data_IF_718816450875
#
_entry.id   IF_718816450875
#
_cell.length_a   1.000
_cell.length_b   1.000
_cell.length_c   1.000
_cell.angle_alpha   90.00
_cell.angle_beta   90.00
_cell.angle_gamma   90.00
#
_symmetry.space_group_name_H-M   'P 1'
#
loop_
_entity.id
_entity.type
_entity.pdbx_description
1 polymer ?
#
# COMPACT_ATOMS: atom_id res chain seq x y z
N UNK A 1 -3.90 -11.72 -22.64
CA UNK A 1 -4.27 -11.93 -21.24
C UNK A 1 -3.52 -12.97 -20.37
N UNK A 2 -3.01 -12.56 -19.18
CA UNK A 2 -2.73 -13.64 -18.47
C UNK A 2 -3.81 -14.12 -17.73
N UNK A 3 -3.66 -15.67 -17.24
CA UNK A 3 -4.75 -16.33 -16.83
C UNK A 3 -5.08 -16.30 -15.41
N UNK A 4 -3.74 -16.10 -15.03
CA UNK A 4 -4.78 -15.58 -13.62
C UNK A 4 -5.65 -14.20 -13.05
N UNK A 5 -5.37 -13.01 -14.72
CA UNK A 5 -6.79 -12.48 -13.98
C UNK A 5 -7.70 -12.85 -14.85
N UNK A 6 -7.86 -13.86 -15.76
CA UNK A 6 -8.81 -14.66 -16.42
C UNK A 6 -9.82 -14.79 -14.90
N UNK A 7 -9.05 -15.93 -14.05
CA UNK A 7 -9.58 -16.67 -13.17
C UNK A 7 -10.13 -15.83 -11.66
N UNK A 8 -9.24 -14.70 -11.59
CA UNK A 8 -9.78 -13.74 -10.84
C UNK A 8 -11.01 -13.23 -11.20
N UNK A 9 -11.35 -12.58 -12.59
CA UNK A 9 -12.37 -11.57 -12.74
C UNK A 9 -13.23 -13.09 -12.75
N UNK A 10 -13.54 -14.12 -13.40
CA UNK A 10 -14.57 -14.98 -12.97
C UNK A 10 -14.89 -15.79 -11.66
N UNK A 11 -14.02 -15.48 -10.63
CA UNK A 11 -14.36 -16.15 -9.24
C UNK A 11 -15.06 -14.32 -8.36
N UNK A 12 -14.36 -13.27 -9.05
CA UNK A 12 -15.61 -12.26 -8.36
C UNK A 12 -16.86 -12.13 -9.14
N UNK A 13 -16.85 -12.32 -10.24
CA UNK A 13 -18.35 -12.37 -11.48
C UNK A 13 -19.63 -13.57 -10.40
N UNK A 14 -19.27 -14.47 -10.23
CA UNK A 14 -19.66 -15.42 -9.74
C UNK A 14 -20.30 -15.33 -8.24
N UNK A 15 -19.12 -14.71 -7.37
CA UNK A 15 -19.78 -13.84 -6.05
C UNK A 15 -20.41 -13.09 -6.11
N UNK A 16 -19.94 -12.45 -6.91
CA UNK A 16 -21.48 -10.96 -7.21
C UNK A 16 -22.73 -11.73 -7.52
N UNK A 17 -22.92 -12.66 -8.03
CA UNK A 17 -23.75 -13.04 -9.17
C UNK A 17 -24.70 -14.33 -7.41
N UNK A 18 -23.73 -14.59 -6.61
CA UNK A 18 -24.37 -14.93 -5.56
C UNK A 18 -24.85 -14.53 -4.48
N UNK A 19 -24.33 -13.31 -3.97
CA UNK A 19 -24.32 -12.21 -3.40
C UNK A 19 -26.00 -11.50 -3.81
N UNK A 20 -26.90 -11.59 -5.16
CA UNK A 20 -27.66 -10.56 -5.42
C UNK A 20 -28.08 -11.91 -5.25
N UNK A 21 -28.46 -13.41 -6.00
CA UNK A 21 -29.11 -14.54 -5.55
C UNK A 21 -29.89 -14.70 -3.69
N UNK A 22 -28.77 -14.46 -3.11
CA UNK A 22 -29.23 -14.56 -1.27
C UNK A 22 -29.81 -13.22 -1.39
N UNK A 23 -29.71 -11.78 -1.94
CA UNK A 23 -29.97 -10.86 -1.39
C UNK A 23 -31.60 -10.80 -1.80
N UNK A 24 -31.83 -11.21 -2.94
CA UNK A 24 -33.82 -11.20 -3.71
C UNK A 24 -34.39 -12.42 -2.77
N UNK A 25 -33.70 -13.87 -2.26
CA UNK A 25 -34.24 -14.42 -1.42
C UNK A 25 -34.54 -14.08 -0.31
N UNK A 26 -33.81 -12.96 0.17
CA UNK A 26 -34.13 -12.68 1.93
C UNK A 26 -35.32 -11.44 1.86
N UNK A 27 -35.56 -11.05 0.25
CA UNK A 27 -36.27 -9.53 0.13
C UNK A 27 -38.01 -10.54 0.19
N UNK A 28 -38.20 -11.74 -1.03
CA UNK A 28 -39.06 -12.40 -0.94
C UNK A 28 -39.61 -12.86 0.59
N UNK A 29 -38.81 -13.57 1.97
CA UNK A 29 -39.31 -13.97 2.83
C UNK A 29 -39.59 -12.53 3.59
N UNK A 30 -38.83 -11.73 3.58
CA UNK A 30 -39.40 -10.18 4.08
C UNK A 30 -40.77 -9.84 3.82
N UNK A 31 -41.26 -10.14 2.46
CA UNK A 31 -42.55 -9.74 1.73
C UNK A 31 -43.46 -10.58 2.16
N UNK A 32 -43.24 -11.94 2.67
CA UNK A 32 -44.23 -12.63 2.84
C UNK A 32 -44.24 -12.64 4.45
N UNK A 33 -43.76 -12.40 5.06
CA UNK A 33 -43.73 -12.22 6.44
C UNK A 33 -44.50 -10.94 6.99
N UNK A 34 -44.64 -9.82 7.05
CA UNK A 34 -44.90 -8.54 6.78
C UNK A 34 -46.41 -8.94 6.46
N UNK A 35 -47.09 -9.93 5.60
CA UNK A 35 -48.56 -9.51 5.43
C UNK A 35 -48.97 -10.34 6.44
N UNK A 36 -48.64 -11.51 7.05
CA UNK A 36 -48.93 -12.06 8.52
C UNK A 36 -48.64 -11.56 9.25
N UNK A 37 -48.88 -10.12 10.17
CA UNK A 37 -48.91 -9.25 11.35
C UNK A 37 -49.64 -9.64 11.93
N UNK A 38 -49.96 -11.19 12.89
CA UNK A 38 -50.59 -10.70 14.24
C UNK A 38 -50.99 -9.50 15.08
N UNK A 39 -52.12 -8.71 14.23
CA UNK A 39 -52.02 -7.97 14.98
C UNK A 39 -52.10 -7.14 16.51
N UNK A 40 -51.88 -8.61 17.58
CA UNK A 40 -51.97 -8.71 18.96
C UNK A 40 -51.03 -9.52 19.14
N UNK A 41 -49.44 -9.38 19.49
CA UNK A 41 -48.31 -10.13 20.39
C UNK A 41 -49.21 -10.81 21.58
N UNK A 42 -49.62 -12.21 21.19
CA UNK A 42 -50.12 -12.75 22.14
C UNK A 42 -49.26 -13.49 23.18
N UNK A 43 -48.37 -13.80 22.86
CA UNK A 43 -46.80 -13.93 23.54
C UNK A 43 -46.61 -13.05 25.03
N UNK A 44 -46.11 -12.24 24.22
CA UNK A 44 -45.47 -10.95 25.08
C UNK A 44 -46.31 -10.45 26.12
N UNK A 45 -48.20 -10.72 25.73
CA UNK A 45 -49.25 -10.31 26.71
C UNK A 45 -49.63 -11.16 27.62
N UNK A 46 -49.44 -12.72 27.01
CA UNK A 46 -49.16 -14.16 28.11
C UNK A 46 -48.13 -13.86 29.26
N UNK A 47 -46.98 -13.73 29.03
CA UNK A 47 -45.93 -13.55 29.67
C UNK A 47 -46.11 -12.93 30.71
N UNK A 48 -46.93 -11.43 30.57
CA UNK A 48 -46.72 -10.26 31.02
C UNK A 48 -47.62 -10.91 32.34
N UNK A 49 -48.94 -11.21 31.98
CA UNK A 49 -49.95 -11.97 32.49
C UNK A 49 -49.15 -12.65 33.99
N UNK A 50 -48.19 -13.79 33.20
CA UNK A 50 -47.63 -15.26 34.25
C UNK A 50 -47.04 -14.21 35.23
N UNK A 51 -46.08 -13.31 34.72
CA UNK A 51 -45.21 -11.81 35.61
C UNK A 51 -46.30 -11.56 36.67
N UNK A 52 -47.37 -10.86 36.60
CA UNK A 52 -48.26 -10.10 37.59
C UNK A 52 -48.55 -11.58 38.00
N UNK A 53 -48.41 -12.83 38.16
CA UNK A 53 -49.53 -14.00 38.58
C UNK A 53 -50.81 -13.93 38.61
N UNK A 54 -51.07 -13.30 37.77
CA UNK A 54 -53.00 -13.21 37.03
C UNK A 54 -52.69 -14.38 35.88
N UNK A 55 -53.38 -15.70 36.66
CA UNK A 55 -53.53 -17.07 36.04
C UNK A 55 -54.57 -16.97 35.12
N UNK A 56 -55.76 -15.99 35.54
CA UNK A 56 -57.19 -15.63 34.81
C UNK A 56 -56.75 -15.54 33.23
N UNK A 57 -55.91 -14.01 33.64
CA UNK A 57 -55.47 -13.61 31.70
C UNK A 57 -54.79 -14.42 31.26
N UNK A 58 -53.76 -15.23 31.87
CA UNK A 58 -53.26 -16.01 31.23
C UNK A 58 -53.59 -17.22 30.15
N UNK A 59 -54.24 -18.25 31.12
CA UNK A 59 -55.18 -18.92 30.59
C UNK A 59 -56.43 -18.31 29.48
N UNK A 60 -57.07 -17.55 29.69
CA UNK A 60 -57.93 -16.88 28.28
C UNK A 60 -56.77 -16.25 27.00
N UNK A 61 -55.98 -15.92 27.64
CA UNK A 61 -54.99 -15.97 26.35
C UNK A 61 -54.51 -17.17 25.35
N UNK A 62 -54.46 -18.07 26.26
CA UNK A 62 -54.12 -19.24 25.60
C UNK A 62 -55.33 -19.65 25.26
N UNK A 63 -56.43 -19.62 25.64
CA UNK A 63 -57.31 -20.04 25.16
C UNK A 63 -57.84 -19.51 23.95
N UNK A 64 -57.79 -18.12 23.81
CA UNK A 64 -58.03 -17.38 22.80
C UNK A 64 -57.22 -17.47 21.17
N UNK A 65 -55.75 -18.26 21.87
CA UNK A 65 -54.56 -18.53 20.93
C UNK A 65 -55.21 -20.60 20.16
N UNK A 66 -55.80 -20.84 20.93
CA UNK A 66 -56.12 -22.32 20.86
C UNK A 66 -57.61 -22.29 19.85
N UNK A 67 -57.91 -20.85 20.21
CA UNK A 67 -58.99 -21.04 19.09
C UNK A 67 -58.76 -20.37 17.80
N UNK A 68 -57.66 -19.11 17.82
CA UNK A 68 -57.44 -19.23 16.56
C UNK A 68 -56.62 -20.49 15.65
N UNK A 69 -55.79 -21.12 16.25
CA UNK A 69 -55.29 -22.65 15.70
C UNK A 69 -56.29 -23.31 15.34
N UNK A 70 -57.50 -23.11 15.72
CA UNK A 70 -58.76 -24.19 15.51
C UNK A 70 -59.58 -23.88 13.78
N UNK A 71 -59.32 -22.42 13.72
CA UNK A 71 -59.79 -22.18 13.01
C UNK A 71 -59.07 -21.10 11.72
N UNK A 72 -57.79 -21.80 12.09
CA UNK A 72 -56.72 -21.55 10.65
C UNK A 72 -57.22 -22.70 10.02
N UNK A 73 -56.68 -21.69 8.83
CA UNK A 73 -57.25 -22.20 7.34
C UNK A 73 -56.04 -22.65 6.45
N UNK A 74 -54.59 -22.08 6.63
CA UNK A 74 -53.68 -22.60 5.97
C UNK A 74 -52.40 -23.21 7.08
N UNK A 75 -51.60 -24.19 6.21
CA UNK A 75 -51.16 -25.02 7.15
C UNK A 75 -49.57 -24.14 7.71
N UNK A 76 -49.38 -22.71 6.75
CA UNK A 76 -48.55 -21.99 7.70
C UNK A 76 -48.97 -21.00 9.06
N UNK A 77 -49.94 -20.84 9.14
CA UNK A 77 -51.07 -20.17 10.19
C UNK A 77 -51.00 -21.32 11.25
N UNK A 78 -51.28 -22.94 11.22
CA UNK A 78 -51.42 -23.90 12.42
C UNK A 78 -49.96 -24.11 12.56
N UNK A 79 -48.92 -23.95 11.69
CA UNK A 79 -47.55 -24.08 12.46
C UNK A 79 -47.10 -22.96 13.43
N UNK A 80 -47.28 -21.64 12.76
CA UNK A 80 -47.18 -20.83 13.89
C UNK A 80 -47.92 -20.71 15.11
N UNK A 81 -48.94 -21.18 14.56
CA UNK A 81 -49.68 -21.10 16.51
C UNK A 81 -49.74 -22.40 16.78
N UNK A 82 -49.59 -23.41 16.62
CA UNK A 82 -48.35 -24.97 17.41
C UNK A 82 -47.13 -24.36 18.02
N UNK A 83 -46.19 -23.72 17.56
CA UNK A 83 -45.51 -23.03 18.20
C UNK A 83 -45.32 -22.03 19.27
N UNK A 84 -46.45 -21.14 19.23
CA UNK A 84 -47.01 -20.29 20.09
C UNK A 84 -47.38 -20.53 21.31
N UNK A 85 -48.31 -21.99 21.18
CA UNK A 85 -48.95 -22.72 22.12
C UNK A 85 -47.75 -23.44 22.88
N UNK A 86 -46.77 -24.06 22.00
CA UNK A 86 -45.82 -25.08 23.07
C UNK A 86 -45.20 -23.95 23.94
N UNK A 87 -44.55 -23.16 23.48
CA UNK A 87 -43.62 -21.70 24.29
C UNK A 87 -45.02 -21.64 24.83
N UNK A 88 -46.17 -21.03 25.22
CA UNK A 88 -47.04 -20.45 25.98
C UNK A 88 -47.35 -22.07 27.40
N UNK A 89 -47.65 -23.29 26.78
CA UNK A 89 -47.52 -24.52 27.61
C UNK A 89 -46.55 -24.58 28.32
N UNK A 90 -45.51 -24.28 27.94
CA UNK A 90 -44.13 -24.71 28.46
C UNK A 90 -43.89 -23.53 29.53
N UNK A 91 -44.03 -22.51 29.36
CA UNK A 91 -44.16 -21.12 30.28
C UNK A 91 -44.96 -21.53 31.50
N UNK A 92 -46.63 -22.06 31.16
CA UNK A 92 -47.40 -22.42 32.27
C UNK A 92 -47.21 -23.88 33.24
N UNK A 93 -46.34 -24.74 32.59
CA UNK A 93 -45.63 -25.88 32.93
C UNK A 93 -44.58 -25.34 34.11
N UNK A 94 -43.86 -24.64 33.76
CA UNK A 94 -42.64 -23.89 34.60
C UNK A 94 -43.28 -22.81 35.65
N UNK A 95 -44.29 -22.36 35.39
CA UNK A 95 -45.13 -21.36 36.76
C UNK A 95 -45.64 -22.35 37.66
N UNK A 96 -46.53 -23.22 36.98
CA UNK A 96 -47.54 -24.16 37.89
C UNK A 96 -46.25 -25.43 38.89
N UNK A 97 -45.10 -25.57 38.50
CA UNK A 97 -44.05 -26.37 39.00
C UNK A 97 -43.48 -25.50 40.32
N UNK A 98 -43.07 -24.08 39.79
CA UNK A 98 -42.48 -23.08 41.13
C UNK A 98 -43.34 -22.82 41.96
N UNK A 99 -44.81 -23.06 41.58
CA UNK A 99 -46.00 -22.47 42.31
C UNK A 99 -46.25 -23.68 43.52
N UNK A 100 -45.72 -25.03 43.11
CA UNK A 100 -45.89 -26.08 43.66
C UNK A 100 -44.94 -26.05 44.40
N UNK A 101 -43.49 -25.90 44.27
CA UNK A 101 -42.57 -25.87 45.30
C UNK A 101 -42.52 -24.75 46.27
N UNK A 102 -42.94 -23.39 45.73
CA UNK A 102 -43.26 -22.42 46.73
C UNK A 102 -44.14 -22.61 48.08
N UNK A 103 -45.28 -23.24 47.56
CA UNK A 103 -46.41 -23.86 48.47
C UNK A 103 -46.01 -25.54 49.25
N UNK A 104 -45.39 -25.97 48.84
CA UNK A 104 -44.15 -26.88 49.67
C UNK A 104 -43.37 -26.11 50.75
N UNK A 105 -42.64 -25.35 50.40
CA UNK A 105 -41.86 -24.29 51.09
C UNK A 105 -42.37 -23.72 52.00
N UNK A 106 -43.59 -23.17 51.76
CA UNK A 106 -44.71 -22.31 52.54
C UNK A 106 -45.12 -23.52 53.90
N UNK A 107 -45.81 -24.51 53.55
CA UNK A 107 -46.16 -25.73 54.27
C UNK A 107 -44.53 -26.06 55.23
N UNK A 108 -43.45 -26.19 54.75
CA UNK A 108 -42.33 -26.17 55.72
C UNK A 108 -41.85 -25.14 56.63
N UNK A 109 -42.19 -24.09 56.47
CA UNK A 109 -41.87 -22.50 56.84
C UNK A 109 -43.17 -22.80 58.25
N UNK A 110 -44.47 -22.80 57.73
CA UNK A 110 -45.45 -23.12 58.36
C UNK A 110 -45.31 -24.25 59.78
N UNK A 111 -44.74 -25.45 59.24
CA UNK A 111 -44.76 -25.86 60.35
C UNK A 111 -43.35 -25.72 61.37
N UNK A 112 -42.19 -24.87 61.22
CA UNK A 112 -41.42 -24.37 61.73
C UNK A 112 -41.41 -23.53 62.64
N UNK A 113 -42.56 -23.02 63.49
CA UNK A 113 -43.05 -21.68 63.66
C UNK A 113 -43.57 -21.47 65.41
N UNK A 114 -42.78 -22.20 65.68
CA UNK A 114 -42.53 -21.83 67.53
C UNK A 114 -41.59 -20.28 67.87
N UNK A 115 -41.85 -19.56 67.78
CA UNK A 115 -41.39 -18.07 68.87
C UNK A 115 -40.28 -18.10 69.19
N UNK A 116 -39.33 -17.82 68.85
CA UNK A 116 -37.76 -17.12 69.27
C UNK A 116 -36.85 -17.12 67.94
N UNK A 117 -37.20 -16.08 67.25
CA UNK A 117 -36.05 -15.09 66.10
C UNK A 117 -36.45 -14.33 65.12
N UNK A 118 -37.23 -12.94 66.04
CA UNK A 118 -37.20 -12.15 64.40
C UNK A 118 -36.43 -11.27 65.32
N UNK A 119 -35.39 -10.93 66.04
CA UNK A 119 -34.56 -10.34 66.14
C UNK A 119 -33.50 -10.11 64.14
N UNK A 120 -33.14 -11.60 64.11
CA UNK A 120 -31.89 -11.84 63.08
C UNK A 120 -32.57 -11.47 62.22
N UNK A 121 -33.41 -11.74 61.77
CA UNK A 121 -34.07 -10.99 60.28
C UNK A 121 -34.34 -9.52 59.40
N UNK A 122 -34.41 -8.73 60.95
CA UNK A 122 -34.85 -7.80 60.14
C UNK A 122 -33.09 -6.82 59.75
N UNK A 123 -32.41 -7.10 60.58
CA UNK A 123 -30.87 -6.52 60.64
C UNK A 123 -30.26 -6.98 58.96
N UNK A 124 -30.60 -8.34 58.48
CA UNK A 124 -30.13 -8.11 57.10
C UNK A 124 -30.73 -7.87 56.25
N UNK A 125 -31.68 -7.65 56.09
CA UNK A 125 -33.14 -6.68 55.19
C UNK A 125 -32.75 -5.38 54.77
N UNK A 126 -31.49 -4.56 55.98
CA UNK A 126 -31.14 -3.47 55.67
C UNK A 126 -29.78 -3.61 55.32
N UNK A 127 -28.77 -4.42 56.08
CA UNK A 127 -27.86 -4.65 55.13
C UNK A 127 -27.75 -4.81 53.40
N UNK A 128 -28.57 -5.43 52.81
CA UNK A 128 -28.57 -5.43 51.78
C UNK A 128 -29.43 -4.49 50.73
N UNK A 129 -30.17 -3.76 51.35
CA UNK A 129 -30.93 -2.61 50.93
C UNK A 129 -29.53 -1.46 51.07
N UNK A 130 -28.56 -1.41 52.02
CA UNK A 130 -27.74 -0.80 51.62
C UNK A 130 -26.49 -0.70 50.65
N UNK A 131 -26.27 -2.21 50.70
CA UNK A 131 -25.43 -2.08 49.73
C UNK A 131 -25.96 -2.20 48.28
N UNK A 132 -27.42 -2.35 47.67
CA UNK A 132 -27.51 -2.38 46.54
C UNK A 132 -27.44 -0.91 46.04
N UNK A 133 -28.18 -0.17 47.06
CA UNK A 133 -28.43 1.30 47.05
C UNK A 133 -26.81 2.24 46.64
N UNK A 134 -26.20 1.94 47.47
CA UNK A 134 -24.60 2.34 46.82
C UNK A 134 -23.82 1.58 45.59
N UNK A 135 -24.21 0.35 45.44
CA UNK A 135 -23.81 -0.05 44.42
C UNK A 135 -24.08 0.68 42.94
N UNK A 136 -25.82 1.01 43.01
CA UNK A 136 -26.48 1.59 42.22
C UNK A 136 -25.86 2.25 42.02
N UNK A 137 -25.36 3.61 43.00
CA UNK A 137 -25.25 4.88 42.56
C UNK A 137 -23.95 4.80 42.13
N UNK A 138 -22.84 4.32 42.76
CA UNK A 138 -21.21 4.10 42.07
C UNK A 138 -21.23 4.07 40.09
N UNK A 139 -22.55 2.86 40.14
CA UNK A 139 -23.00 2.60 38.45
C UNK A 139 -23.14 3.60 37.64
N UNK A 140 -24.15 4.64 38.18
CA UNK A 140 -24.63 6.01 37.78
C UNK A 140 -23.90 6.75 37.35
N UNK A 141 -22.62 6.91 38.17
CA UNK A 141 -21.38 8.02 38.68
C UNK A 141 -20.73 7.28 37.44
N UNK A 142 -20.21 6.04 37.18
CA UNK A 142 -19.28 5.51 36.20
C UNK A 142 -19.87 5.76 34.51
N UNK A 143 -20.82 5.82 34.38
CA UNK A 143 -22.04 6.05 33.43
C UNK A 143 -22.14 7.16 33.19
N UNK A 144 -21.96 8.32 33.60
CA UNK A 144 -22.18 9.73 33.50
C UNK A 144 -20.31 9.85 33.19
N UNK A 145 -19.17 9.02 33.84
CA UNK A 145 -18.06 9.62 33.26
C UNK A 145 -17.54 8.94 31.86
N UNK A 146 -17.99 7.78 31.94
CA UNK A 146 -17.94 7.15 30.31
C UNK A 146 -18.73 7.94 29.24
N UNK A 147 -19.61 8.82 29.92
CA UNK A 147 -20.44 10.17 28.87
C UNK A 147 -19.77 11.07 28.37
N UNK A 148 -19.11 11.41 29.69
CA UNK A 148 -18.34 12.57 29.38
C UNK A 148 -17.00 12.30 29.14
N UNK A 149 -16.45 11.25 29.46
CA UNK A 149 -15.28 10.90 28.18
C UNK A 149 -15.26 10.54 27.23
N UNK A 150 -16.58 9.81 26.27
CA UNK A 150 -16.83 9.79 25.30
C UNK A 150 -16.97 11.58 23.96
N UNK A 151 -17.85 12.68 25.00
CA UNK A 151 -17.76 13.79 24.40
C UNK A 151 -16.56 14.04 24.11
N UNK A 152 -15.53 13.68 25.03
CA UNK A 152 -14.08 14.52 25.25
C UNK A 152 -13.26 13.85 23.86
N UNK A 153 -13.60 12.90 23.66
CA UNK A 153 -12.88 11.67 22.72
C UNK A 153 -12.51 10.91 23.50
N UNK A 154 -11.99 10.82 24.64
CA UNK A 154 -10.89 10.01 25.62
C UNK A 154 -11.35 8.64 25.41
N UNK A 155 -10.89 7.96 24.52
CA UNK A 155 -11.54 6.39 24.49
C UNK A 155 -10.70 5.62 25.82
N UNK A 156 -9.23 6.27 25.88
CA UNK A 156 -8.44 5.23 26.89
C UNK A 156 -9.50 5.29 28.40
N UNK A 157 -9.88 6.75 28.91
CA UNK A 157 -10.41 6.83 30.02
C UNK A 157 -11.86 6.36 30.34
N UNK A 158 -12.73 6.12 28.75
CA UNK A 158 -14.16 5.52 28.90
C UNK A 158 -13.83 4.39 29.03
N UNK A 159 -12.84 3.40 28.35
CA UNK A 159 -13.18 2.27 28.66
C UNK A 159 -12.55 2.01 30.08
N UNK A 160 -11.45 2.57 30.73
CA UNK A 160 -11.03 1.82 32.26
C UNK A 160 -12.04 2.41 33.25
N UNK A 161 -13.02 3.23 32.43
CA UNK A 161 -14.64 3.56 33.50
C UNK A 161 -15.04 2.48 33.04
N UNK A 162 -15.26 2.17 32.12
CA UNK A 162 -16.80 0.65 31.60
C UNK A 162 -15.80 -0.52 32.19
N UNK A 163 -14.57 -0.61 32.47
CA UNK A 163 -14.14 -1.54 33.18
C UNK A 163 -14.31 -1.93 34.72
N UNK A 164 -14.02 -0.31 35.46
CA UNK A 164 -15.36 -0.46 36.64
C UNK A 164 -16.52 -0.72 36.53
N UNK A 165 -16.99 0.07 35.93
CA UNK A 165 -18.78 0.15 35.78
C UNK A 165 -18.98 -1.95 35.70
N UNK A 166 -17.89 -2.44 35.00
CA UNK A 166 -18.19 -3.91 34.71
C UNK A 166 -17.92 -4.57 36.06
N UNK A 167 -17.36 -4.22 36.42
CA UNK A 167 -16.72 -4.82 37.89
C UNK A 167 -17.63 -4.60 39.08
N UNK A 168 -18.11 -3.62 39.33
CA UNK A 168 -19.47 -3.12 40.14
C UNK A 168 -20.65 -3.82 40.13
N UNK A 169 -20.87 -3.67 38.32
CA UNK A 169 -22.10 -4.59 37.80
C UNK A 169 -22.45 -6.42 38.49
N UNK A 170 -20.85 -6.77 38.70
CA UNK A 170 -21.04 -7.92 39.35
C UNK A 170 -21.09 -8.23 40.38
N UNK A 171 -21.13 -7.05 41.35
CA UNK A 171 -20.93 -7.30 42.71
C UNK A 171 -22.38 -6.53 43.21
N UNK A 172 -23.50 -6.47 42.03
CA UNK A 172 -24.63 -5.83 42.31
C UNK A 172 -25.48 -7.01 42.89
N UNK A 173 -26.38 -7.04 43.32
CA UNK A 173 -26.95 -8.44 44.06
C UNK A 173 -28.04 -8.98 42.92
N UNK A 174 -28.03 -10.11 43.46
CA UNK A 174 -28.91 -11.01 42.10
C UNK A 174 -30.52 -11.05 42.93
N UNK A 175 -30.71 -10.58 43.90
CA UNK A 175 -32.10 -10.68 44.21
C UNK A 175 -32.87 -9.55 43.58
N UNK A 176 -32.41 -8.51 43.59
CA UNK A 176 -32.39 -7.22 42.69
C UNK A 176 -32.74 -7.25 40.68
N UNK A 177 -33.31 -8.78 40.35
CA UNK A 177 -33.22 -8.98 39.33
C UNK A 177 -33.47 -7.89 37.77
N UNK A 178 -34.61 -7.10 38.50
CA UNK A 178 -35.41 -6.72 37.47
C UNK A 178 -34.44 -4.95 37.27
N UNK A 179 -33.53 -4.75 38.54
CA UNK A 179 -32.78 -3.46 38.18
C UNK A 179 -31.13 -4.03 37.28
N UNK A 180 -31.17 -5.01 38.14
CA UNK A 180 -30.10 -5.98 37.52
C UNK A 180 -30.59 -5.98 35.80
N UNK A 181 -31.23 -6.01 35.81
CA UNK A 181 -31.37 -5.94 33.77
C UNK A 181 -31.36 -4.36 32.95
N UNK A 182 -31.81 -3.80 34.22
CA UNK A 182 -31.92 -2.54 34.00
C UNK A 182 -30.28 -2.16 33.67
N UNK A 183 -29.51 -1.93 35.07
CA UNK A 183 -27.93 -1.66 35.05
C UNK A 183 -27.15 -2.55 33.37
N UNK A 184 -27.45 -3.64 33.15
CA UNK A 184 -27.28 -4.01 32.60
C UNK A 184 -27.15 -3.53 30.98
N UNK A 185 -28.43 -2.98 30.80
CA UNK A 185 -28.75 -2.38 29.33
C UNK A 185 -27.72 -1.26 28.96
N UNK A 186 -27.43 -0.25 30.41
CA UNK A 186 -26.76 0.46 30.62
C UNK A 186 -25.52 0.17 30.32
N UNK A 187 -25.12 -0.71 30.65
CA UNK A 187 -23.81 -1.70 30.53
C UNK A 187 -23.53 -1.72 28.80
N UNK A 188 -24.33 -2.43 28.09
CA UNK A 188 -23.96 -2.59 26.90
C UNK A 188 -24.75 -1.83 25.95
N UNK A 189 -25.07 -0.39 26.96
CA UNK A 189 -24.93 1.10 25.61
C UNK A 189 -24.11 1.72 25.79
N UNK A 190 -23.39 1.56 26.99
CA UNK A 190 -21.84 2.20 27.26
C UNK A 190 -21.17 1.38 26.33
N UNK A 191 -20.54 0.39 26.00
CA UNK A 191 -20.15 -0.57 25.21
C UNK A 191 -20.24 -0.07 23.88
N UNK A 192 -21.29 -0.49 23.15
CA UNK A 192 -21.31 0.00 22.16
C UNK A 192 -21.31 1.55 21.40
N UNK A 193 -21.18 2.63 22.41
CA UNK A 193 -20.84 3.73 22.20
C UNK A 193 -18.96 3.94 22.14
N UNK A 194 -18.34 3.41 22.83
CA UNK A 194 -16.87 3.29 22.83
C UNK A 194 -16.48 2.46 21.71
N UNK A 195 -17.00 1.34 21.26
CA UNK A 195 -17.24 0.70 20.21
C UNK A 195 -16.78 1.61 18.99
N UNK A 196 -18.30 2.44 18.83
CA UNK A 196 -18.54 3.51 17.72
C UNK A 196 -17.09 4.63 17.77
N UNK A 197 -16.99 4.86 19.10
CA UNK A 197 -15.96 6.31 18.90
C UNK A 197 -14.55 5.06 18.59
N UNK A 198 -14.38 3.78 19.06
CA UNK A 198 -12.98 3.30 18.78
C UNK A 198 -13.09 3.13 16.77
N UNK A 199 -13.91 2.54 16.33
CA UNK A 199 -13.91 2.82 14.96
C UNK A 199 -14.13 4.11 14.14
N UNK A 200 -14.38 5.21 14.89
CA UNK A 200 -13.97 6.26 14.31
C UNK A 200 -12.56 6.90 14.85
N UNK A 201 -12.20 6.76 15.70
CA UNK A 201 -10.68 6.92 15.66
C UNK A 201 -9.76 6.11 14.95
N UNK A 202 -10.07 4.93 14.57
CA UNK A 202 -9.59 3.83 13.62
C UNK A 202 -9.83 4.43 12.51
N UNK A 203 -10.54 4.68 11.49
CA UNK A 203 -10.64 5.69 10.17
C UNK A 203 -9.88 6.66 10.33
N UNK A 204 -10.35 7.83 11.24
CA UNK A 204 -9.05 8.88 11.23
C UNK A 204 -7.67 8.87 11.19
N UNK A 205 -7.39 7.62 11.73
CA UNK A 205 -6.36 7.40 11.99
C UNK A 205 -5.53 6.79 10.30
N UNK A 206 -6.59 6.14 10.11
CA UNK A 206 -6.45 5.83 8.69
C UNK A 206 -6.11 6.88 7.02
N UNK A 207 -7.23 7.45 7.55
CA UNK A 207 -7.67 8.26 6.83
C UNK A 207 -6.33 9.26 6.97
N UNK A 208 -5.72 9.96 7.74
CA UNK A 208 -4.45 11.02 8.49
C UNK A 208 -3.32 9.80 7.53
N UNK A 209 -3.04 8.83 7.91
CA UNK A 209 -1.43 7.95 7.60
C UNK A 209 -1.97 8.30 5.41
N UNK A 210 -3.20 7.61 4.94
CA UNK A 210 -3.23 8.26 3.50
C UNK A 210 -2.90 9.28 3.12
N UNK A 211 -3.10 10.67 3.71
CA UNK A 211 -3.06 11.83 3.30
C UNK A 211 -1.64 12.21 3.49
N UNK A 212 -0.76 11.77 4.47
CA UNK A 212 0.17 11.65 4.69
C UNK A 212 1.42 10.84 3.71
N UNK A 213 0.70 9.93 3.59
CA UNK A 213 1.33 9.16 2.07
C UNK A 213 1.20 9.75 0.56
N UNK A 214 0.07 10.15 0.54
CA UNK A 214 0.20 11.30 -0.62
C UNK A 214 0.79 12.56 -0.71
N UNK A 215 0.93 13.42 0.86
CA UNK A 215 1.80 14.53 0.28
C UNK A 215 3.34 14.19 0.48
N UNK A 216 3.67 12.44 0.88
CA UNK A 216 5.02 12.45 0.48
C UNK A 216 5.02 12.09 -1.22
N UNK A 217 4.49 11.27 -1.66
CA UNK A 217 4.29 11.04 -2.93
C UNK A 217 4.51 12.01 -3.91
N UNK A 218 3.67 13.45 -3.68
CA UNK A 218 3.51 14.59 -4.12
C UNK A 218 5.09 15.53 -3.81
N UNK A 219 5.43 15.49 -2.99
CA UNK A 219 6.92 15.85 -2.69
C UNK A 219 7.75 15.43 -3.54
N UNK A 220 7.65 13.69 -3.61
CA UNK A 220 8.72 13.02 -4.67
C UNK A 220 8.52 13.72 -6.45
N UNK A 221 7.17 13.19 -6.38
CA UNK A 221 7.01 14.35 -7.57
C UNK A 221 7.52 15.52 -8.10
N UNK A 222 7.44 16.24 -7.35
CA UNK A 222 8.30 18.04 -7.58
C UNK A 222 9.61 17.89 -7.64
N UNK A 223 10.14 17.18 -7.11
CA UNK A 223 11.78 16.50 -6.83
C UNK A 223 12.01 16.31 -7.71
N UNK A 224 11.57 15.60 -8.35
CA UNK A 224 11.65 14.85 -9.23
C UNK A 224 11.79 15.42 -10.97
N UNK A 225 10.80 16.45 -10.94
CA UNK A 225 10.43 17.54 -11.72
C UNK A 225 11.15 18.52 -12.05
N UNK A 226 12.19 19.21 -10.82
CA UNK A 226 13.32 19.72 -10.32
C UNK A 226 14.39 19.34 -10.89
N UNK A 227 14.87 18.48 -10.52
CA UNK A 227 15.55 17.58 -11.20
C UNK A 227 16.34 17.54 -12.72
N UNK A 228 14.96 17.11 -13.32
CA UNK A 228 14.26 17.06 -14.82
C UNK A 228 15.09 18.66 -15.39
N UNK A 229 14.41 19.93 -14.66
CA UNK A 229 14.37 20.70 -15.00
C UNK A 229 15.96 21.79 -15.23
N UNK A 230 16.29 21.25 -13.98
CA UNK A 230 17.93 21.41 -13.98
C UNK A 230 18.96 20.69 -14.89
N UNK A 231 18.57 19.71 -14.89
CA UNK A 231 19.32 18.54 -16.00
C UNK A 231 19.59 19.22 -17.13
N UNK A 232 18.09 19.71 -17.56
CA UNK A 232 17.81 20.55 -18.87
C UNK A 232 18.72 21.38 -18.84
N UNK A 233 18.61 22.56 -18.32
CA UNK A 233 19.49 23.75 -18.36
C UNK A 233 20.85 23.45 -18.39
N UNK A 234 21.72 22.64 -17.67
CA UNK A 234 23.13 22.23 -17.90
C UNK A 234 23.45 21.92 -18.89
N UNK A 235 22.50 20.74 -19.33
CA UNK A 235 22.78 20.75 -20.81
C UNK A 235 22.42 21.72 -22.16
N UNK A 236 21.73 22.44 -22.12
CA UNK A 236 21.56 23.68 -23.09
C UNK A 236 23.04 24.56 -22.48
N UNK A 237 23.28 25.08 -21.36
CA UNK A 237 24.40 25.69 -21.16
C UNK A 237 25.59 24.86 -21.67
N UNK A 238 25.85 23.73 -22.00
CA UNK A 238 26.81 22.87 -22.43
C UNK A 238 27.04 23.10 -23.45
N UNK A 239 25.82 22.94 -24.22
CA UNK A 239 25.63 22.93 -25.94
C UNK A 239 25.98 24.19 -26.52
N UNK A 240 25.40 25.29 -25.39
CA UNK A 240 26.12 26.84 -25.67
C UNK A 240 27.40 27.31 -25.61
N UNK A 241 27.97 26.48 -24.94
CA UNK A 241 29.27 26.44 -24.40
C UNK A 241 29.77 27.12 -23.14
N UNK A 242 28.69 27.75 -22.26
CA UNK A 242 28.51 28.72 -20.89
C UNK A 242 29.03 27.47 -19.92
N UNK A 243 30.09 27.37 -19.61
CA UNK A 243 30.40 26.37 -18.75
C UNK A 243 30.23 26.83 -17.15
N UNK A 244 30.49 28.09 -17.03
CA UNK A 244 30.18 28.30 -15.39
C UNK A 244 28.81 28.15 -15.11
N UNK A 245 27.92 28.65 -16.09
CA UNK A 245 26.10 28.76 -16.24
C UNK A 245 25.92 27.34 -15.63
N UNK A 246 26.73 26.34 -16.51
CA UNK A 246 26.49 24.83 -16.30
C UNK A 246 26.96 24.44 -14.94
N UNK A 247 27.61 24.97 -14.37
CA UNK A 247 28.80 24.59 -13.01
C UNK A 247 27.90 24.88 -12.09
N UNK A 248 27.22 26.40 -12.01
CA UNK A 248 26.38 26.91 -10.91
C UNK A 248 24.94 25.91 -10.76
N UNK A 249 23.94 25.67 -12.24
CA UNK A 249 23.19 24.59 -11.90
C UNK A 249 23.42 23.54 -11.35
N UNK A 250 24.81 23.16 -11.66
CA UNK A 250 24.52 22.00 -11.42
C UNK A 250 25.29 21.80 -9.54
N UNK A 251 25.54 22.94 -9.02
CA UNK A 251 25.39 23.20 -7.60
C UNK A 251 24.27 23.00 -7.17
N UNK A 252 23.27 23.28 -7.65
CA UNK A 252 21.52 23.39 -7.27
C UNK A 252 21.41 22.12 -7.65
N UNK A 253 21.37 21.48 -8.58
CA UNK A 253 21.10 19.65 -8.84
C UNK A 253 21.51 19.19 -7.65
N UNK A 254 23.01 19.50 -7.20
CA UNK A 254 23.58 19.13 -5.42
C UNK A 254 22.94 18.98 -4.19
N UNK A 255 22.42 20.35 -4.35
CA UNK A 255 21.85 21.30 -3.41
C UNK A 255 20.20 20.24 -3.33
N UNK A 256 19.61 19.74 -4.37
CA UNK A 256 18.33 19.10 -4.45
C UNK A 256 18.52 17.86 -4.13
N UNK A 257 20.31 16.81 -4.03
CA UNK A 257 20.43 16.00 -4.60
C UNK A 257 20.44 16.31 -2.23
N UNK A 258 21.11 16.43 -1.75
CA UNK A 258 21.71 16.78 -0.64
C UNK A 258 19.91 16.79 0.16
N UNK A 259 19.27 17.54 -0.10
CA UNK A 259 17.72 18.01 0.57
C UNK A 259 16.96 16.58 0.11
N UNK A 260 17.37 16.08 -0.62
CA UNK A 260 16.87 14.84 -0.65
C UNK A 260 16.07 13.81 0.20
N UNK A 261 14.72 14.06 0.35
CA UNK A 261 14.48 12.71 1.64
C UNK A 261 15.08 11.59 1.43
N UNK A 262 15.64 11.50 2.84
CA UNK A 262 16.13 9.85 3.32
C UNK A 262 15.37 8.53 3.16
N UNK A 263 13.98 8.56 3.05
CA UNK A 263 12.90 7.40 2.93
C UNK A 263 12.86 7.31 1.74
N UNK A 264 13.67 7.73 0.59
CA UNK A 264 13.45 7.24 -0.85
C UNK A 264 14.88 7.37 -1.18
N UNK A 265 15.77 6.37 -0.48
CA UNK A 265 16.96 6.06 -0.42
C UNK A 265 17.70 5.22 -1.77
N UNK A 266 16.39 4.54 -2.61
CA UNK A 266 16.58 3.82 -4.10
C UNK A 266 16.22 5.18 -5.24
N UNK A 267 15.56 6.02 -4.85
CA UNK A 267 15.46 7.20 -6.17
C UNK A 267 16.80 8.20 -5.97
N UNK A 268 17.24 8.21 -4.30
CA UNK A 268 18.37 9.04 -4.07
C UNK A 268 19.66 8.20 -4.69
N UNK A 269 19.88 7.25 -4.68
CA UNK A 269 21.05 6.77 -5.31
C UNK A 269 20.58 6.58 -6.81
N UNK A 270 19.11 6.61 -7.06
CA UNK A 270 19.37 7.01 -9.04
C UNK A 270 19.93 8.26 -9.50
N UNK A 271 19.37 9.39 -8.29
CA UNK A 271 19.72 10.50 -8.64
C UNK A 271 21.49 10.98 -8.21
N UNK A 272 21.68 10.45 -6.93
CA UNK A 272 23.62 10.70 -6.92
C UNK A 272 24.15 10.07 -8.70
N UNK A 273 24.00 8.86 -9.11
CA UNK A 273 24.23 7.89 -10.54
C UNK A 273 24.08 9.51 -11.73
N UNK A 274 22.98 10.40 -11.34
CA UNK A 274 22.54 11.02 -12.42
C UNK A 274 23.56 12.42 -12.27
N UNK A 275 23.49 12.57 -11.49
CA UNK A 275 24.48 13.92 -11.12
C UNK A 275 25.77 13.75 -11.24
N UNK A 276 26.26 12.44 -10.77
CA UNK A 276 27.62 11.85 -10.90
C UNK A 276 28.20 11.96 -12.80
N UNK A 277 27.12 11.54 -13.80
CA UNK A 277 26.59 11.72 -15.00
C UNK A 277 27.20 12.72 -15.46
N UNK A 278 26.33 13.77 -15.28
CA UNK A 278 25.95 15.24 -15.31
C UNK A 278 27.59 16.09 -15.22
N UNK A 279 27.94 16.08 -14.00
CA UNK A 279 29.29 16.35 -13.23
C UNK A 279 30.40 15.71 -14.87
N UNK A 280 30.49 14.35 -15.01
CA UNK A 280 31.65 14.35 -16.25
C UNK A 280 31.34 14.73 -17.36
N UNK A 281 30.20 15.06 -17.89
CA UNK A 281 29.55 15.74 -19.13
C UNK A 281 30.23 16.74 -18.94
N UNK A 282 30.22 17.75 -17.45
CA UNK A 282 31.14 18.93 -17.73
C UNK A 282 32.40 19.36 -17.75
N UNK A 283 33.35 17.77 -17.26
CA UNK A 283 34.52 18.06 -16.59
C UNK A 283 35.24 17.77 -18.48
N UNK A 284 34.20 17.46 -19.08
CA UNK A 284 34.78 16.32 -20.43
C UNK A 284 34.60 17.79 -21.39
N UNK A 285 33.51 18.82 -21.04
CA UNK A 285 33.42 19.95 -22.22
C UNK A 285 34.04 20.80 -22.23
N UNK A 286 34.70 21.27 -20.36
CA UNK A 286 36.07 21.71 -20.43
C UNK A 286 37.36 21.43 -20.72
N UNK A 287 37.69 20.34 -20.90
CA UNK A 287 38.70 19.99 -21.55
C UNK A 287 38.41 20.44 -22.71
N UNK A 288 37.38 19.72 -23.56
CA UNK A 288 37.75 20.18 -24.86
C UNK A 288 37.79 21.75 -25.18
N UNK A 289 37.32 22.71 -24.64
CA UNK A 289 37.31 23.76 -24.71
C UNK A 289 38.76 24.24 -24.39
N UNK A 290 39.29 24.01 -23.37
CA UNK A 290 40.56 23.72 -23.23
C UNK A 290 41.75 23.68 -24.21
N UNK A 291 41.66 22.41 -24.98
CA UNK A 291 42.04 22.16 -25.94
C UNK A 291 41.57 22.99 -27.21
N UNK A 292 40.88 23.24 -27.45
CA UNK A 292 40.39 24.14 -28.72
C UNK A 292 41.53 25.65 -28.23
N UNK A 293 41.36 26.12 -27.26
CA UNK A 293 42.11 27.39 -26.92
C UNK A 293 43.11 27.47 -27.07
N UNK A 294 44.19 26.01 -26.68
CA UNK A 294 45.51 26.16 -26.89
C UNK A 294 45.63 25.88 -28.29
N UNK A 295 44.94 25.45 -28.98
CA UNK A 295 45.31 25.04 -30.41
C UNK A 295 45.13 26.11 -31.19
N UNK A 296 44.22 27.03 -30.67
CA UNK A 296 44.03 28.34 -31.33
C UNK A 296 44.88 29.26 -31.16
N UNK A 297 45.28 29.44 -30.06
CA UNK A 297 46.94 30.05 -29.47
C UNK A 297 48.36 29.62 -30.00
N UNK A 298 48.31 28.36 -30.58
CA UNK A 298 49.36 28.07 -31.07
C UNK A 298 49.34 28.60 -32.64
N UNK A 299 48.20 28.71 -33.38
CA UNK A 299 48.13 29.66 -34.71
C UNK A 299 48.74 30.68 -34.62
N UNK A 300 49.09 30.64 -33.47
CA UNK A 300 49.95 32.51 -34.06
C UNK A 300 50.69 32.22 -35.10
N UNK A 301 51.19 33.10 -35.77
CA UNK A 301 51.70 33.15 -37.19
C UNK A 301 52.80 32.08 -37.62
N UNK A 302 52.28 30.84 -38.43
CA UNK A 302 53.39 29.69 -38.80
C UNK A 302 54.01 31.11 -39.58
N UNK A 303 55.27 31.07 -39.54
CA UNK A 303 56.02 32.45 -40.32
C UNK A 303 56.31 31.09 -41.96
N UNK A 304 56.49 31.99 -42.88
CA UNK A 304 56.44 31.05 -44.22
C UNK A 304 57.30 29.57 -44.68
N UNK A 305 58.41 29.67 -43.55
CA UNK A 305 59.56 28.81 -43.66
C UNK A 305 58.95 27.57 -42.78
N UNK A 306 57.63 27.95 -41.76
CA UNK A 306 57.35 26.65 -40.74
C UNK A 306 56.00 26.66 -41.03
N UNK A 307 55.38 26.74 -42.74
CA UNK A 307 54.48 26.19 -42.98
C UNK A 307 55.30 25.61 -44.21
N UNK A 308 56.22 25.59 -44.84
CA UNK A 308 56.80 24.99 -45.96
C UNK A 308 57.22 23.50 -45.18
N UNK A 309 57.74 23.28 -43.69
CA UNK A 309 58.16 22.36 -42.71
C UNK A 309 57.20 21.92 -42.76
N UNK A 310 55.85 22.09 -42.35
CA UNK A 310 54.83 21.83 -42.27
C UNK A 310 53.91 20.54 -43.34
N UNK A 311 54.11 21.21 -44.55
CA UNK A 311 54.02 20.96 -46.20
C UNK A 311 55.11 19.54 -46.19
N UNK A 312 55.94 19.64 -45.74
CA UNK A 312 57.21 18.38 -46.15
C UNK A 312 56.58 17.64 -44.94
N UNK A 313 56.28 18.14 -43.61
CA UNK A 313 55.96 16.80 -42.98
C UNK A 313 54.52 16.20 -43.37
N UNK A 314 53.63 16.71 -43.57
CA UNK A 314 52.48 16.44 -44.03
C UNK A 314 52.31 15.17 -44.98
N UNK A 315 53.12 15.92 -45.84
CA UNK A 315 53.37 14.89 -47.18
C UNK A 315 54.31 13.34 -46.59
N UNK A 316 54.84 13.27 -46.12
CA UNK A 316 55.71 12.39 -45.15
C UNK A 316 54.97 11.91 -44.31
N UNK A 317 54.26 12.22 -43.67
CA UNK A 317 52.66 11.66 -42.91
C UNK A 317 51.75 10.27 -44.35
N UNK A 318 51.06 11.56 -44.74
CA UNK A 318 50.45 10.61 -45.59
C UNK A 318 51.21 9.81 -46.48
N UNK A 319 53.01 9.82 -46.98
CA UNK A 319 53.45 8.69 -47.50
C UNK A 319 53.60 7.78 -46.50
N UNK A 320 54.09 7.48 -45.50
CA UNK A 320 53.84 6.25 -44.29
C UNK A 320 52.55 6.02 -44.48
N UNK A 321 51.66 6.23 -44.41
CA UNK A 321 49.98 5.79 -44.09
C UNK A 321 50.08 4.87 -45.65
N UNK A 322 49.77 5.69 -46.39
CA UNK A 322 49.83 4.68 -48.17
C UNK A 322 50.66 3.45 -48.11
N UNK A 323 52.29 3.74 -47.54
CA UNK A 323 53.20 2.69 -47.46
C UNK A 323 52.35 1.30 -46.26
N UNK A 324 52.01 1.92 -45.61
CA UNK A 324 51.61 0.88 -44.61
C UNK A 324 50.12 -0.08 -44.71
N UNK A 325 49.43 1.14 -45.54
CA UNK A 325 48.35 0.63 -46.18
C UNK A 325 48.51 -0.12 -47.24
N UNK A 326 49.67 -0.24 -48.11
CA UNK A 326 49.81 -1.20 -48.96
C UNK A 326 50.39 -2.34 -48.78
N UNK A 327 51.20 -2.12 -47.50
CA UNK A 327 51.93 -3.61 -46.59
C UNK A 327 50.76 -4.26 -45.73
N UNK A 328 49.39 -3.59 -45.55
CA UNK A 328 48.33 -4.80 -45.34
C UNK A 328 47.89 -5.32 -45.79
N UNK A 329 47.69 -4.61 -47.32
CA UNK A 329 46.84 -5.59 -48.39
C UNK A 329 47.55 -6.65 -49.03
N UNK A 330 49.11 -6.53 -49.07
CA UNK A 330 50.05 -7.80 -49.14
C UNK A 330 49.84 -8.89 -48.22
N UNK A 331 49.87 -8.62 -46.38
CA UNK A 331 49.56 -9.07 -45.58
C UNK A 331 48.32 -9.99 -45.56
N UNK A 332 47.26 -9.64 -46.14
CA UNK A 332 46.10 -9.75 -46.51
C UNK A 332 45.97 -10.86 -48.08
N UNK A 333 47.08 -10.71 -48.30
CA UNK A 333 47.10 -11.50 -50.09
C UNK A 333 46.18 -10.86 -51.22
N UNK A 334 45.60 -9.22 -50.96
CA UNK A 334 44.63 -8.83 -51.95
C UNK A 334 46.12 -8.46 -52.66
N UNK A 335 47.17 -8.68 -53.73
CA UNK A 335 47.95 -8.33 -54.62
C UNK A 335 47.76 -7.23 -55.50
N UNK A 336 46.85 -7.76 -56.49
CA UNK A 336 46.35 -6.59 -57.36
C UNK A 336 46.09 -5.37 -56.57
N UNK A 337 45.10 -5.03 -55.72
CA UNK A 337 44.97 -3.97 -54.53
C UNK A 337 46.49 -3.22 -53.95
N UNK A 338 47.03 -3.77 -53.41
CA UNK A 338 48.44 -3.66 -53.10
C UNK A 338 49.37 -3.01 -54.41
N UNK A 339 49.53 -3.58 -55.44
CA UNK A 339 49.99 -3.13 -56.77
C UNK A 339 49.41 -1.75 -56.63
N UNK A 340 48.16 -1.52 -57.32
CA UNK A 340 47.52 -0.49 -57.75
C UNK A 340 47.82 0.64 -56.59
N UNK A 341 48.04 0.37 -55.21
CA UNK A 341 48.43 1.31 -54.45
C UNK A 341 50.05 1.50 -54.35
N UNK A 342 50.65 0.75 -54.27
CA UNK A 342 52.32 1.11 -54.93
C UNK A 342 52.81 1.65 -55.75
N UNK A 343 51.76 1.88 -56.98
CA UNK A 343 52.04 3.04 -57.72
C UNK A 343 51.97 4.18 -57.47
N UNK A 344 50.07 4.11 -56.87
CA UNK A 344 50.12 5.64 -56.33
C UNK A 344 51.59 5.91 -55.34
N UNK A 345 51.92 4.66 -54.25
CA UNK A 345 52.79 5.42 -53.54
C UNK A 345 54.27 5.85 -54.48
N UNK A 346 54.45 5.06 -55.55
CA UNK A 346 56.07 5.75 -56.30
C UNK A 346 55.62 6.84 -57.24
N UNK A 347 54.40 7.30 -57.10
CA UNK A 347 53.98 8.84 -57.55
C UNK A 347 53.91 9.99 -56.73
N UNK A 348 54.08 9.38 -55.45
CA UNK A 348 53.86 10.44 -54.62
C UNK A 348 55.78 10.48 -54.05
N UNK A 349 56.51 9.81 -54.17
CA UNK A 349 57.81 10.04 -54.22
C UNK A 349 58.13 10.45 -55.48
N UNK A 350 57.65 10.90 -56.29
CA UNK A 350 58.36 12.31 -57.38
C UNK A 350 57.75 13.46 -56.83
N UNK A 351 57.02 13.42 -55.69
CA UNK A 351 57.16 15.11 -54.83
C UNK A 351 57.41 14.99 -54.06
N UNK A 352 58.57 14.18 -53.72
CA UNK A 352 59.08 14.17 -52.44
C UNK A 352 60.12 15.42 -52.14
N UNK A 353 59.58 15.94 -51.16
CA UNK A 353 60.46 17.31 -50.27
C UNK A 353 62.16 16.91 -50.46
N UNK A 354 62.57 18.02 -51.25
CA UNK A 354 63.86 18.14 -51.71
C UNK A 354 65.07 17.95 -50.23
N UNK A 355 64.16 18.93 -49.55
CA UNK A 355 64.75 18.53 -47.87
C UNK A 355 64.89 17.46 -46.96
N UNK A 356 64.29 16.78 -47.67
CA UNK A 356 64.45 15.82 -46.70
C UNK A 356 64.60 14.16 -47.37
N UNK A 357 66.02 14.23 -47.74
CA UNK A 357 66.26 13.40 -48.46
C UNK A 357 66.83 12.38 -48.37
N UNK A 358 67.40 12.21 -46.60
CA UNK A 358 67.33 10.76 -45.77
C UNK A 358 66.32 10.05 -46.14
N UNK A 359 65.27 10.62 -45.34
CA UNK A 359 63.77 9.72 -45.26
C UNK A 359 63.38 9.42 -46.74
N UNK A 360 63.65 10.47 -48.05
CA UNK A 360 63.58 9.81 -49.26
C UNK A 360 63.93 8.03 -49.92
N UNK A 361 65.29 8.09 -49.31
CA UNK A 361 66.07 6.79 -49.67
C UNK A 361 65.69 5.87 -48.84
N UNK A 362 65.19 5.94 -47.44
CA UNK A 362 64.28 5.15 -46.51
C UNK A 362 63.00 4.11 -47.13
N UNK A 363 62.33 5.41 -47.78
CA UNK A 363 61.39 4.74 -48.76
C UNK A 363 61.53 4.28 -49.97
N UNK A 364 62.24 4.92 -50.37
CA UNK A 364 63.07 4.12 -51.81
C UNK A 364 63.13 2.25 -51.41
N UNK A 365 64.14 2.31 -50.79
CA UNK A 365 64.37 0.95 -50.17
C UNK A 365 63.23 0.21 -49.64
N UNK A 366 61.86 0.91 -49.12
CA UNK A 366 60.92 -0.36 -48.28
C UNK A 366 60.26 -0.20 -49.51
N UNK A 367 59.87 0.90 -50.83
CA UNK A 367 58.57 0.71 -52.32
C UNK A 367 59.89 -0.38 -52.64
N UNK A 368 61.37 -0.65 -52.78
CA UNK A 368 61.53 -1.58 -53.47
C UNK A 368 61.42 -3.09 -52.75
N UNK A 369 61.78 -3.45 -51.18
CA UNK A 369 61.23 -4.20 -50.56
C UNK A 369 59.94 -4.65 -50.76
N UNK A 370 58.97 -3.88 -50.37
CA UNK A 370 57.34 -3.83 -50.98
C UNK A 370 57.44 -4.70 -52.43
N UNK A 371 57.94 -3.59 -53.40
CA UNK A 371 58.19 -4.65 -54.71
C UNK A 371 58.23 -6.01 -55.13
N UNK A 372 59.53 -6.27 -54.52
CA UNK A 372 60.11 -7.48 -54.44
C UNK A 372 59.00 -8.73 -53.74
N UNK A 373 58.29 -8.29 -52.44
CA UNK A 373 57.44 -9.11 -51.83
C UNK A 373 56.38 -9.77 -52.61
N UNK A 374 55.55 -8.39 -53.33
CA UNK A 374 54.82 -8.53 -54.21
C UNK A 374 54.83 -9.41 -55.20
N UNK A 375 56.14 -8.95 -56.36
CA UNK A 375 56.53 -9.88 -57.25
C UNK A 375 56.85 -11.48 -56.87
N UNK A 376 57.54 -11.67 -55.50
CA UNK A 376 57.52 -12.99 -55.10
C UNK A 376 56.39 -13.84 -54.47
N UNK A 377 55.34 -13.34 -54.18
CA UNK A 377 54.33 -13.61 -53.54
C UNK A 377 53.45 -14.32 -54.73
N UNK A 378 53.30 -13.61 -56.05
CA UNK A 378 52.75 -13.18 -57.28
C UNK A 378 53.29 -14.83 -57.97
N UNK A 379 54.69 -15.02 -57.98
CA UNK A 379 55.47 -16.28 -58.47
C UNK A 379 54.63 -17.40 -57.93
N UNK A 380 55.01 -17.59 -56.48
CA UNK A 380 54.38 -18.51 -55.59
C UNK A 380 52.81 -18.92 -55.89
N UNK A 381 51.96 -17.76 -55.97
CA UNK A 381 50.50 -18.33 -56.43
C UNK A 381 50.43 -19.03 -57.60
N UNK A 382 50.86 -18.49 -58.74
CA UNK A 382 51.08 -19.22 -59.75
C UNK A 382 51.85 -20.30 -59.89
N UNK A 383 52.45 -21.12 -59.26
CA UNK A 383 53.40 -22.55 -58.58
C UNK A 383 52.01 -22.79 -57.97
N UNK A 384 51.32 -22.50 -57.45
CA UNK A 384 50.30 -23.11 -56.53
C UNK A 384 48.97 -23.81 -57.34
N UNK A 385 48.96 -23.01 -58.36
CA UNK A 385 47.65 -23.35 -58.83
C UNK A 385 48.03 -23.34 -60.47
N UNK A 386 49.24 -23.86 -60.82
CA UNK A 386 49.96 -24.85 -61.93
C UNK A 386 49.94 -26.18 -61.36
#
# INVERSE_FOLDING_TARGET
MNIENFLEKDIIEFLEKKDLERKEKREIVAEEIEEFSLKKDYYKLFKTALEKRDLYTAKKLFEEVQQKFANAETDVEKETYTGLMENMFTEMKDFDAKEETEKEFVKEITSMGTIKEIESKETKKDEFEEKRIKIKNELVVDNEKISEFLQKGDLAAAMNEYKSMKGRFNEFPDEAKVEKEELFNDLISSYYQIKKLEKIKKEEKEETKKEKDEKKKQLLSRTKEDVLLVTKKIEIFLKQGKLTKAMEEYETLKEIFDNFPKKFEEEKKALYKHTIKVYKAIKKKTEEIKRKKTKKSMKKEITPEEREKNKSLNFIINLKKEVKDTIMLIKKRKLEEAEVKLIEVKRMMNWFPEDKQSEKEQFEHLIDEITHRINFLKQTSNIQNA
#
